data_IF_421674255934
#
_entry.id   IF_421674255934
#
_cell.length_a   1.000
_cell.length_b   1.000
_cell.length_c   1.000
_cell.angle_alpha   90.00
_cell.angle_beta   90.00
_cell.angle_gamma   90.00
#
_symmetry.space_group_name_H-M   'P 1'
#
loop_
_entity.id
_entity.type
_entity.pdbx_description
1 polymer ?
#
# COMPACT_ATOMS: atom_id res chain seq x y z
N UNK A 1 -9.71 -7.51 6.14
CA UNK A 1 -8.95 -8.41 5.84
C UNK A 1 -9.33 -9.59 4.89
N UNK A 2 -9.06 -10.36 4.39
CA UNK A 2 -9.56 -11.33 3.20
C UNK A 2 -9.68 -12.21 4.39
N UNK A 3 -11.16 -13.41 3.59
CA UNK A 3 -11.55 -14.59 4.53
C UNK A 3 -10.83 -15.75 4.02
N UNK A 4 -9.61 -15.70 3.45
CA UNK A 4 -8.64 -16.58 3.31
C UNK A 4 -7.12 -15.93 3.66
N UNK A 5 -7.21 -15.03 4.54
CA UNK A 5 -6.18 -14.52 4.86
C UNK A 5 -4.93 -15.31 5.39
N UNK A 6 -5.35 -16.23 6.45
CA UNK A 6 -4.44 -17.59 7.14
C UNK A 6 -3.96 -18.38 6.48
N UNK A 7 -4.53 -18.37 4.96
CA UNK A 7 -3.85 -19.60 3.87
C UNK A 7 -3.29 -18.61 3.30
N UNK A 8 -3.77 -17.41 3.10
CA UNK A 8 -2.48 -16.94 2.07
C UNK A 8 -1.39 -16.31 2.64
N UNK A 9 -1.04 -16.17 3.97
CA UNK A 9 0.07 -15.54 4.74
C UNK A 9 1.09 -16.80 4.73
N UNK A 10 1.00 -17.80 4.43
CA UNK A 10 1.82 -18.76 4.24
C UNK A 10 2.49 -18.56 2.67
N UNK A 11 1.85 -17.89 2.22
CA UNK A 11 2.21 -18.06 0.39
C UNK A 11 2.44 -16.90 0.31
N UNK A 12 2.25 -15.54 0.92
CA UNK A 12 1.99 -14.12 0.48
C UNK A 12 2.62 -13.32 1.81
N UNK A 13 3.57 -12.20 1.66
CA UNK A 13 3.40 -11.27 2.92
C UNK A 13 3.08 -9.88 2.10
N UNK A 14 2.86 -9.12 3.60
CA UNK A 14 1.70 -7.42 2.93
C UNK A 14 2.28 -6.85 3.10
N UNK A 15 2.59 -5.78 2.60
CA UNK A 15 3.47 -4.47 3.08
C UNK A 15 2.97 -2.83 2.93
N UNK A 16 2.03 -2.19 3.48
CA UNK A 16 1.76 -0.85 3.68
C UNK A 16 2.93 -0.28 2.09
N UNK A 17 2.32 0.37 1.31
CA UNK A 17 2.69 0.53 -0.28
C UNK A 17 4.12 2.34 0.52
N UNK A 18 3.84 3.04 1.06
CA UNK A 18 4.43 3.65 1.96
C UNK A 18 5.70 2.97 2.05
N UNK A 19 5.74 1.73 3.13
CA UNK A 19 6.83 1.32 3.74
C UNK A 19 7.19 0.82 2.87
N UNK A 20 6.81 -0.33 1.64
CA UNK A 20 7.74 -0.88 0.34
C UNK A 20 8.27 0.15 -0.45
N UNK A 21 7.79 1.51 -0.23
CA UNK A 21 8.69 2.81 -1.33
C UNK A 21 9.83 3.10 -0.18
N UNK A 22 9.57 3.23 0.85
CA UNK A 22 10.63 3.68 2.13
C UNK A 22 12.14 2.43 1.83
N UNK A 23 11.76 1.44 1.47
CA UNK A 23 12.00 -0.02 1.81
C UNK A 23 13.21 0.03 0.57
N UNK A 24 12.38 0.43 -0.79
CA UNK A 24 13.40 0.13 -2.14
C UNK A 24 13.71 1.30 -2.37
N UNK A 25 13.33 2.82 -2.10
CA UNK A 25 14.40 3.96 -1.55
C UNK A 25 14.98 4.21 -1.11
N UNK A 26 15.24 3.19 0.29
CA UNK A 26 16.29 3.73 1.42
C UNK A 26 15.79 5.61 1.30
N UNK A 27 15.01 5.99 1.24
CA UNK A 27 14.22 7.22 1.84
C UNK A 27 13.01 7.32 2.73
N UNK A 28 12.77 8.68 3.46
CA UNK A 28 11.25 8.54 3.87
C UNK A 28 10.30 8.73 3.02
N UNK A 29 9.30 8.40 2.48
CA UNK A 29 8.74 8.92 1.66
C UNK A 29 8.17 10.36 1.10
N UNK A 30 8.19 10.79 1.78
CA UNK A 30 8.27 12.49 2.38
C UNK A 30 9.16 13.09 1.87
N UNK A 31 10.13 12.76 1.65
CA UNK A 31 11.32 12.92 0.92
C UNK A 31 11.95 12.82 -0.40
N UNK A 32 11.25 11.78 -0.64
CA UNK A 32 11.21 11.55 -2.22
C UNK A 32 10.30 12.73 -3.40
N UNK A 33 10.83 13.02 -4.62
CA UNK A 33 10.66 13.74 -5.52
C UNK A 33 9.09 13.51 -5.93
N UNK A 34 8.15 13.92 -6.69
CA UNK A 34 7.25 13.20 -7.28
C UNK A 34 6.64 12.11 -8.43
N UNK A 35 8.23 12.42 -8.98
CA UNK A 35 8.65 11.76 -10.17
C UNK A 35 9.32 10.29 -9.74
N UNK A 36 10.35 10.62 -8.84
CA UNK A 36 10.48 9.52 -7.86
C UNK A 36 9.38 8.63 -7.13
N UNK A 37 8.49 9.07 -6.53
CA UNK A 37 7.37 8.77 -6.16
C UNK A 37 6.38 8.02 -6.90
N UNK A 38 6.01 8.50 -7.84
CA UNK A 38 5.14 8.01 -9.36
C UNK A 38 5.62 6.66 -9.83
N UNK A 39 7.23 6.63 -9.89
CA UNK A 39 7.85 5.74 -10.66
C UNK A 39 7.81 4.22 -9.34
N UNK A 40 7.96 4.83 -8.17
CA UNK A 40 8.22 3.44 -7.20
C UNK A 40 6.62 2.83 -6.95
N UNK A 41 5.59 3.84 -6.80
CA UNK A 41 4.23 3.58 -6.80
C UNK A 41 3.91 2.51 -7.79
N UNK A 42 3.74 2.82 -9.28
CA UNK A 42 3.79 2.10 -10.33
C UNK A 42 4.70 1.00 -10.30
N UNK A 43 5.81 1.16 -10.16
CA UNK A 43 6.40 -0.42 -10.23
C UNK A 43 6.04 -0.79 -9.04
N UNK A 44 5.84 -1.32 -8.01
CA UNK A 44 5.38 -1.45 -6.81
C UNK A 44 3.83 -1.72 -7.52
N UNK A 45 2.73 -1.34 -7.39
CA UNK A 45 1.52 -1.74 -7.91
C UNK A 45 1.64 -2.45 -8.73
N UNK A 46 2.46 -2.64 -9.82
CA UNK A 46 2.66 -3.65 -11.38
C UNK A 46 3.29 -5.10 -10.92
N UNK A 47 4.23 -5.04 -9.97
CA UNK A 47 4.72 -6.17 -9.35
C UNK A 47 3.95 -7.23 -8.32
N UNK A 48 3.41 -6.46 -7.52
CA UNK A 48 2.49 -6.51 -6.73
C UNK A 48 1.59 -8.06 -7.20
N UNK A 49 0.96 -9.20 -6.40
CA UNK A 49 -0.01 -9.90 -6.40
C UNK A 49 -1.36 -9.44 -6.80
N UNK A 50 -1.60 -8.61 -5.56
CA UNK A 50 -3.15 -7.85 -4.85
C UNK A 50 -2.86 -6.62 -4.49
N UNK A 51 -3.41 -5.58 -4.60
CA UNK A 51 -3.27 -4.21 -3.50
C UNK A 51 -4.82 -4.23 -2.75
N UNK A 52 -5.17 -4.06 -1.85
CA UNK A 52 -5.71 -3.95 -1.17
C UNK A 52 -5.50 -2.64 -0.09
N UNK A 53 -7.13 -2.40 -0.09
CA UNK A 53 -7.52 -0.97 1.09
C UNK A 53 -7.76 -1.31 2.48
N UNK A 54 -6.59 -0.88 3.13
CA UNK A 54 -5.98 -1.33 4.55
C UNK A 54 -7.32 -0.48 5.88
N UNK A 55 -8.41 -0.09 5.33
CA UNK A 55 -8.86 -0.07 6.05
C UNK A 55 -10.27 -0.63 6.45
N UNK A 56 -10.40 -1.88 5.33
CA UNK A 56 -11.53 -2.43 5.03
C UNK A 56 -11.32 -3.79 4.82
N UNK A 57 -9.98 -4.54 4.03
CA UNK A 57 -9.24 -5.23 3.49
C UNK A 57 -9.84 -5.76 2.03
N UNK A 58 -11.03 -4.69 1.65
CA UNK A 58 -11.17 -4.93 0.30
C UNK A 58 -9.93 -5.26 -1.53
N UNK A 59 -10.35 -5.61 -1.83
CA UNK A 59 -9.55 -5.35 -2.90
C UNK A 59 -9.43 -4.34 -3.87
N UNK A 60 -8.59 -3.79 -4.21
CA UNK A 60 -8.91 -2.44 -4.91
C UNK A 60 -8.40 -3.40 -6.49
N UNK A 61 -9.53 -3.20 -7.05
CA UNK A 61 -9.48 -3.82 -8.46
C UNK A 61 -9.12 -2.55 -9.50
N UNK A 62 -8.17 -3.62 -10.67
CA UNK A 62 -7.20 -2.49 -11.58
C UNK A 62 -6.16 -1.85 -10.86
N UNK A 63 -5.73 -2.52 -9.50
CA UNK A 63 -4.72 -1.65 -8.78
C UNK A 63 -3.45 -1.18 -9.68
N UNK A 64 -2.72 -2.02 -10.68
CA UNK A 64 -2.06 -1.76 -11.89
C UNK A 64 -2.35 -0.54 -12.77
N UNK A 65 -3.22 0.30 -12.41
CA UNK A 65 -4.07 1.60 -13.27
C UNK A 65 -3.83 2.34 -12.22
N UNK A 66 -3.29 2.42 -11.28
CA UNK A 66 -3.16 3.59 -10.03
C UNK A 66 -2.19 4.93 -10.63
N UNK A 67 -2.89 5.92 -10.48
CA UNK A 67 -2.18 7.84 -10.87
C UNK A 67 -2.31 8.04 -9.71
N UNK A 68 -1.05 8.88 -9.39
CA UNK A 68 -0.87 10.14 -8.21
C UNK A 68 -1.91 11.17 -9.10
N UNK A 69 -2.05 11.99 -8.16
CA UNK A 69 -3.31 13.15 -8.54
C UNK A 69 -2.24 14.10 -7.26
N UNK A 70 -2.15 15.20 -8.02
CA UNK A 70 -1.46 16.52 -7.08
C UNK A 70 -2.49 16.87 -5.50
N UNK A 71 -3.19 16.48 -5.65
CA UNK A 71 -3.94 16.44 -4.14
C UNK A 71 -3.39 16.05 -2.76
N UNK A 72 -3.41 16.22 -1.91
CA UNK A 72 -3.32 15.49 -0.46
C UNK A 72 -4.37 15.13 0.26
N UNK A 73 -4.43 14.60 1.36
CA UNK A 73 -4.65 13.94 2.78
C UNK A 73 -6.19 14.74 2.77
N UNK A 74 -5.88 16.66 2.82
CA UNK A 74 -6.46 17.04 3.29
C UNK A 74 -7.02 17.87 2.32
N UNK A 75 -6.72 18.06 1.28
CA UNK A 75 -7.66 18.90 0.42
C UNK A 75 -8.26 17.81 -0.54
N UNK A 76 -8.00 16.70 -1.10
CA UNK A 76 -9.00 15.81 -1.52
C UNK A 76 -10.45 15.68 -0.64
N UNK A 77 -11.41 16.18 -0.99
CA UNK A 77 -12.52 16.25 -1.05
C UNK A 77 -13.24 14.90 -1.38
N UNK A 78 -14.49 14.30 -0.95
CA UNK A 78 -15.53 13.08 -1.54
C UNK A 78 -16.81 13.19 -1.04
N UNK A 79 -17.62 13.02 -1.19
CA UNK A 79 -19.00 12.38 -0.23
C UNK A 79 -18.95 11.45 0.23
N UNK A 80 -19.45 10.94 1.09
CA UNK A 80 -19.66 9.45 1.57
C UNK A 80 -21.04 9.21 1.91
N UNK A 81 -21.62 8.25 1.88
CA UNK A 81 -23.03 8.16 2.19
C UNK A 81 -23.26 6.94 3.16
N UNK A 82 -22.11 6.77 3.89
CA UNK A 82 -22.40 6.46 5.61
C UNK A 82 -21.86 6.93 6.24
N UNK A 83 -21.63 7.95 6.17
CA UNK A 83 -21.04 9.43 7.09
C UNK A 83 -22.45 10.10 7.27
N UNK A 84 -22.56 11.07 8.10
CA UNK A 84 -23.35 12.17 8.42
C UNK A 84 -22.90 13.39 8.16
N UNK A 85 -21.98 13.51 7.71
CA UNK A 85 -21.27 15.14 7.00
C UNK A 85 -21.36 14.55 5.28
N UNK A 86 -21.63 15.79 4.50
CA UNK A 86 -21.81 15.92 3.19
C UNK A 86 -20.41 15.29 2.43
N UNK A 87 -19.65 16.21 3.21
CA UNK A 87 -18.19 15.89 2.53
C UNK A 87 -17.31 15.95 3.61
N UNK A 88 -15.85 15.00 2.74
CA UNK A 88 -14.92 14.51 3.76
C UNK A 88 -14.20 14.50 2.96
N UNK A 89 -12.70 15.33 3.89
CA UNK A 89 -11.35 15.01 3.32
C UNK A 89 -11.06 13.45 3.62
N UNK A 90 -9.93 12.62 2.99
CA UNK A 90 -9.61 11.38 3.50
C UNK A 90 -9.40 11.80 5.21
N UNK A 91 -8.10 12.48 5.65
CA UNK A 91 -8.11 12.64 7.03
C UNK A 91 -9.66 12.80 7.61
N UNK A 92 -10.30 13.20 7.23
CA UNK A 92 -11.53 13.26 8.75
C UNK A 92 -12.21 12.04 8.43
N UNK A 93 -12.81 11.54 7.47
CA UNK A 93 -13.16 10.05 7.38
C UNK A 93 -12.47 8.79 8.29
N UNK A 94 -10.90 8.86 7.78
CA UNK A 94 -10.17 8.08 8.76
C UNK A 94 -10.35 8.32 10.01
N UNK A 95 -9.87 9.36 10.34
CA UNK A 95 -10.29 9.85 12.19
C UNK A 95 -11.91 9.52 12.39
N UNK A 96 -12.92 9.95 11.66
CA UNK A 96 -14.05 9.82 12.28
C UNK A 96 -14.52 8.48 11.92
N UNK A 97 -14.58 7.67 10.96
CA UNK A 97 -15.47 6.19 10.96
C UNK A 97 -14.55 5.15 11.18
N UNK A 98 -12.75 5.23 11.08
CA UNK A 98 -12.26 4.17 11.19
C UNK A 98 -10.93 4.35 12.77
N UNK A 99 -10.75 5.20 13.47
CA UNK A 99 -10.12 6.34 14.60
C UNK A 99 -8.74 5.80 13.90
N UNK A 100 -8.51 5.99 13.01
CA UNK A 100 -7.50 6.27 12.22
C UNK A 100 -6.29 7.25 11.90
N UNK A 101 -5.05 7.33 12.45
CA UNK A 101 -4.34 8.67 11.58
C UNK A 101 -3.71 8.85 10.34
N UNK A 102 -2.91 9.16 9.58
CA UNK A 102 -2.11 9.34 8.61
C UNK A 102 -0.33 9.38 9.30
N UNK A 103 0.29 9.21 9.09
CA UNK A 103 1.89 9.54 9.14
C UNK A 103 2.61 10.51 8.32
N UNK A 104 1.68 10.88 6.86
CA UNK A 104 2.51 11.21 5.68
C UNK A 104 0.68 12.24 4.92
N UNK A 105 0.13 12.77 5.72
CA UNK A 105 -0.62 13.38 4.92
C UNK A 105 -0.86 14.23 4.03
N UNK A 106 0.40 14.68 3.86
CA UNK A 106 0.66 15.07 3.17
C UNK A 106 1.54 14.41 1.43
N UNK A 107 1.28 13.44 1.67
CA UNK A 107 2.03 12.42 0.22
C UNK A 107 1.07 12.86 -0.94
N UNK A 108 1.00 13.18 -2.28
CA UNK A 108 -0.41 13.29 -3.15
C UNK A 108 -1.17 11.78 -3.06
N UNK A 109 -1.99 12.06 -2.96
CA UNK A 109 -3.26 10.73 -3.11
C UNK A 109 -2.80 9.84 -4.58
N UNK A 110 -3.56 8.57 -4.51
CA UNK A 110 -3.89 7.60 -5.86
C UNK A 110 -4.78 7.24 -5.99
N UNK A 111 -5.41 7.41 -7.25
CA UNK A 111 -6.55 6.48 -7.61
C UNK A 111 -6.45 5.70 -8.53
N UNK A 112 -7.34 4.84 -8.43
CA UNK A 112 -7.86 4.08 -9.56
C UNK A 112 -9.14 3.88 -10.17
N UNK A 113 -9.50 3.29 -11.48
CA UNK A 113 -10.52 3.38 -11.96
C UNK A 113 -11.55 2.40 -11.52
N UNK A 114 -12.30 2.87 -11.34
CA UNK A 114 -13.48 1.48 -11.05
C UNK A 114 -14.26 1.52 -12.23
N UNK A 115 -15.09 2.51 -12.79
CA UNK A 115 -15.37 2.27 -14.48
C UNK A 115 -14.70 3.11 -15.21
N UNK A 116 -15.31 3.14 -16.69
CA UNK A 116 -14.70 4.43 -17.42
C UNK A 116 -15.33 5.93 -16.94
N UNK A 117 -15.63 6.22 -15.87
CA UNK A 117 -16.13 7.25 -15.64
C UNK A 117 -15.57 7.48 -14.26
N UNK A 118 -15.37 6.84 -13.53
CA UNK A 118 -15.39 6.48 -11.83
C UNK A 118 -14.26 6.34 -11.87
N UNK A 119 -13.91 6.86 -10.63
CA UNK A 119 -12.43 6.46 -9.97
C UNK A 119 -12.12 6.65 -8.15
N UNK A 120 -11.94 5.55 -7.76
CA UNK A 120 -11.41 5.68 -6.26
C UNK A 120 -9.94 5.93 -5.97
N UNK A 121 -9.88 7.28 -4.46
CA UNK A 121 -8.74 7.32 -4.49
C UNK A 121 -8.44 7.02 -2.95
N UNK A 122 -7.39 6.86 -2.82
CA UNK A 122 -6.92 6.51 -1.39
C UNK A 122 -5.19 7.31 -1.29
N UNK A 123 -5.19 7.48 0.37
CA UNK A 123 -3.94 7.50 0.65
C UNK A 123 -2.87 6.47 -0.04
N UNK A 124 -1.35 6.79 0.33
CA UNK A 124 -0.63 5.73 0.05
C UNK A 124 0.00 5.01 1.27
N UNK A 125 -0.90 5.37 2.51
CA UNK A 125 -0.45 4.20 3.37
C UNK A 125 -1.60 3.67 3.67
N UNK A 126 -2.63 3.79 3.00
CA UNK A 126 -4.26 2.82 2.91
C UNK A 126 -3.73 2.07 2.36
N UNK A 127 -2.98 1.81 1.12
CA UNK A 127 -2.43 0.67 0.67
C UNK A 127 -1.87 -0.43 1.17
N UNK A 128 -3.04 -1.69 0.93
CA UNK A 128 -1.27 -2.45 1.52
C UNK A 128 -1.56 -3.51 0.32
N UNK A 129 -0.41 -4.08 -0.48
CA UNK A 129 0.40 -4.84 -1.48
C UNK A 129 0.65 -6.02 -1.14
N UNK A 130 0.05 -7.14 -1.33
CA UNK A 130 0.55 -8.65 -1.41
C UNK A 130 1.72 -8.82 -2.35
N UNK A 131 2.53 -9.41 -2.09
CA UNK A 131 3.64 -10.03 -2.43
C UNK A 131 3.97 -11.40 -2.36
N UNK A 132 4.41 -11.97 -3.20
CA UNK A 132 4.56 -14.05 -3.09
C UNK A 132 5.92 -13.84 -2.12
N UNK A 133 5.78 -14.70 -1.35
CA UNK A 133 7.19 -15.24 -0.45
C UNK A 133 7.89 -16.41 -1.13
N UNK A 134 9.51 -16.04 -0.78
CA UNK A 134 10.29 -16.58 -1.22
C UNK A 134 10.76 -17.65 -0.21
N UNK A 135 10.36 -17.42 1.25
CA UNK A 135 10.82 -17.72 2.26
C UNK A 135 9.91 -18.60 3.32
N UNK A 136 9.86 -19.73 3.75
CA UNK A 136 8.98 -20.10 4.84
C UNK A 136 8.25 -18.88 5.63
N UNK A 137 7.04 -18.61 6.05
CA UNK A 137 6.65 -17.72 6.89
C UNK A 137 7.01 -17.99 7.88
N UNK A 138 7.23 -16.84 8.85
CA UNK A 138 7.32 -16.94 10.26
C UNK A 138 6.70 -17.62 11.64
N UNK A 139 6.91 -17.78 12.21
CA UNK A 139 6.85 -18.46 13.59
C UNK A 139 5.34 -17.94 13.59
N UNK A 140 4.72 -18.34 14.08
CA UNK A 140 3.45 -17.20 14.82
C UNK A 140 4.08 -16.67 16.37
N UNK A 141 4.28 -15.55 16.19
CA UNK A 141 4.61 -14.68 17.33
C UNK A 141 3.55 -14.15 18.45
N UNK A 142 3.73 -14.95 19.52
CA UNK A 142 2.05 -14.41 20.20
C UNK A 142 2.20 -13.17 20.80
N UNK A 143 3.11 -12.44 20.43
CA UNK A 143 2.88 -11.46 20.82
C UNK A 143 3.67 -10.36 19.64
N UNK A 144 2.79 -9.50 19.23
CA UNK A 144 3.44 -8.79 18.04
C UNK A 144 3.72 -7.17 18.91
N UNK A 145 4.40 -7.00 19.20
CA UNK A 145 5.30 -5.87 19.87
C UNK A 145 5.76 -4.52 18.71
N UNK A 146 5.86 -3.83 18.89
CA UNK A 146 6.81 -2.94 18.04
C UNK A 146 8.16 -3.48 17.43
N UNK A 147 8.95 -4.00 18.28
CA UNK A 147 10.08 -3.87 17.64
C UNK A 147 9.93 -5.57 16.84
N UNK A 148 9.14 -6.37 16.64
CA UNK A 148 8.77 -7.62 16.23
C UNK A 148 7.75 -6.91 15.00
N UNK A 149 6.84 -6.22 14.94
CA UNK A 149 6.28 -5.27 13.64
C UNK A 149 7.52 -5.34 12.87
N UNK A 150 8.39 -4.19 13.22
CA UNK A 150 9.58 -3.66 12.57
C UNK A 150 10.25 -4.86 11.73
N UNK A 151 10.99 -5.99 12.73
CA UNK A 151 11.85 -6.88 12.41
C UNK A 151 10.88 -7.66 10.68
N UNK A 152 9.67 -7.47 11.21
CA UNK A 152 8.50 -8.42 9.91
C UNK A 152 8.64 -7.69 9.30
N UNK A 153 9.31 -6.19 8.83
CA UNK A 153 8.89 -5.23 7.89
C UNK A 153 10.23 -5.30 7.08
N UNK A 154 11.27 -5.41 7.99
CA UNK A 154 12.30 -5.53 7.18
C UNK A 154 12.80 -6.85 6.50
N UNK A 155 12.36 -8.16 7.32
CA UNK A 155 12.32 -8.98 6.66
C UNK A 155 11.08 -9.44 5.09
N UNK A 156 10.27 -8.86 4.85
CA UNK A 156 9.14 -8.66 4.08
C UNK A 156 10.06 -7.83 2.72
N UNK A 157 10.67 -6.52 3.55
CA UNK A 157 11.27 -5.64 2.87
C UNK A 157 12.87 -5.99 1.57
N UNK A 158 13.49 -7.06 2.36
CA UNK A 158 14.55 -7.85 2.26
C UNK A 158 13.73 -9.06 1.17
N UNK A 159 12.76 -9.78 1.07
CA UNK A 159 12.42 -10.40 0.69
C UNK A 159 11.76 -10.12 -0.92
N UNK A 160 11.44 -8.36 -0.34
CA UNK A 160 10.86 -7.39 -2.21
C UNK A 160 12.13 -7.27 -2.93
N UNK A 161 12.98 -6.69 -2.24
CA UNK A 161 14.22 -6.47 -2.58
C UNK A 161 15.06 -7.90 -3.82
N UNK A 162 14.93 -8.58 -3.16
CA UNK A 162 15.28 -10.18 -3.56
C UNK A 162 14.31 -10.75 -5.17
N UNK A 163 12.84 -10.60 -5.04
CA UNK A 163 11.95 -10.63 -5.89
C UNK A 163 12.07 -10.23 -6.63
N UNK A 164 12.42 -8.50 -6.85
CA UNK A 164 13.07 -7.58 -7.73
C UNK A 164 14.16 -8.06 -8.96
N UNK A 165 14.92 -8.76 -7.70
CA UNK A 165 16.43 -8.83 -8.71
C UNK A 165 16.03 -10.28 -8.86
N UNK A 166 15.36 -11.36 -8.42
CA UNK A 166 14.80 -12.40 -9.73
C UNK A 166 14.37 -11.71 -11.26
N UNK A 167 13.54 -10.94 -10.79
CA UNK A 167 12.55 -10.60 -12.24
C UNK A 167 13.78 -9.80 -12.56
N UNK A 168 14.41 -8.76 -12.62
CA UNK A 168 15.24 -8.63 -13.33
C UNK A 168 16.22 -9.40 -14.26
N UNK A 169 16.73 -10.06 -13.31
CA UNK A 169 17.58 -11.10 -14.42
C UNK A 169 16.78 -12.21 -14.93
N UNK A 170 15.12 -12.38 -15.00
CA UNK A 170 14.23 -13.00 -15.88
C UNK A 170 14.60 -11.96 -17.11
N UNK A 171 14.22 -10.68 -17.26
CA UNK A 171 13.85 -10.12 -17.97
C UNK A 171 15.38 -9.60 -19.03
N UNK A 172 16.99 -9.95 -18.67
CA UNK A 172 17.62 -9.23 -19.32
C UNK A 172 18.82 -10.80 -19.13
N UNK A 173 18.35 -11.94 -19.66
CA UNK A 173 19.25 -12.96 -19.71
C UNK A 173 20.66 -12.47 -20.49
N UNK A 174 21.54 -12.63 -20.00
CA UNK A 174 23.20 -12.18 -19.96
C UNK A 174 23.51 -13.30 -21.68
#
# INVERSE_FOLDING_TARGET
MPGDYDERRRHFFYLRLTTAIEGMSGKRADHLSLDDLEKWVSTLLTECTRAYNGTCGEVIKGHTKGALRSLDAENYTFPCSKCNKRLHTIISHLRDRHGATLYFPKLPVISFPQTDTSHITFELEQILAEYPRITDPPAEDVIEDESTLRNRADRDIDELKELRLRQQRLRDPA
#
